data_IF_864526611324
#
_entry.id   IF_864526611324
#
_cell.length_a   1.000
_cell.length_b   1.000
_cell.length_c   1.000
_cell.angle_alpha   90.00
_cell.angle_beta   90.00
_cell.angle_gamma   90.00
#
_symmetry.space_group_name_H-M   'P 1'
#
loop_
_entity.id
_entity.type
_entity.pdbx_description
1 polymer ?
#
# COMPACT_ATOMS: atom_id res chain seq x y z
N UNK A 1 -2.72 5.63 -11.25
CA UNK A 1 -3.37 5.41 -10.12
C UNK A 1 -3.94 3.92 -10.17
N UNK A 2 -4.58 3.30 -11.12
CA UNK A 2 -5.58 2.46 -11.60
C UNK A 2 -5.05 1.16 -10.46
N UNK A 3 -4.07 0.94 -9.89
CA UNK A 3 -3.69 -0.35 -8.85
C UNK A 3 -4.51 -0.18 -7.76
N UNK A 4 -5.05 1.02 -7.04
CA UNK A 4 -5.26 1.01 -5.66
C UNK A 4 -7.17 0.35 -5.81
N UNK A 5 -7.61 0.49 -7.06
CA UNK A 5 -8.84 -0.20 -6.64
C UNK A 5 -8.91 -1.86 -6.52
N UNK A 6 -7.52 -2.77 -7.00
CA UNK A 6 -7.46 -4.06 -6.69
C UNK A 6 -6.37 -3.95 -5.11
N UNK A 7 -6.28 -2.94 -4.08
CA UNK A 7 -6.42 -2.98 -2.78
C UNK A 7 -7.40 -1.82 -1.89
N UNK A 8 -8.46 -2.27 -1.72
CA UNK A 8 -9.23 -1.75 -1.24
C UNK A 8 -8.77 -1.02 0.32
N UNK A 9 -8.30 -1.73 0.96
CA UNK A 9 -7.62 -1.46 2.89
C UNK A 9 -6.79 -0.38 1.81
N UNK A 10 -5.83 -0.41 1.18
CA UNK A 10 -5.02 0.49 1.02
C UNK A 10 -5.32 1.56 0.62
N UNK A 11 -5.12 3.25 1.68
CA UNK A 11 -5.85 4.50 0.88
C UNK A 11 -4.54 5.82 0.69
N UNK A 12 -4.97 6.17 -0.31
CA UNK A 12 -3.83 7.52 -0.59
C UNK A 12 -3.60 8.28 0.19
N UNK A 13 -2.59 8.68 0.71
CA UNK A 13 -3.10 9.70 1.47
C UNK A 13 -2.48 11.10 0.84
N UNK A 14 -1.14 10.99 0.30
CA UNK A 14 -1.27 12.44 -0.96
C UNK A 14 0.46 11.67 -1.95
N UNK A 15 0.76 12.79 -2.54
CA UNK A 15 1.87 12.89 -3.46
C UNK A 15 2.44 13.85 -2.82
N UNK A 16 3.54 13.45 -3.20
CA UNK A 16 4.81 14.35 -3.07
C UNK A 16 6.00 14.85 -3.77
N UNK A 17 6.01 15.03 -4.75
CA UNK A 17 7.17 15.31 -6.03
C UNK A 17 6.55 13.56 -6.45
N UNK A 18 7.62 13.21 -6.74
CA UNK A 18 7.83 11.28 -7.12
C UNK A 18 7.73 10.32 -5.54
N UNK A 19 7.20 11.13 -4.64
CA UNK A 19 6.96 10.31 -3.76
C UNK A 19 5.31 9.91 -3.15
N UNK A 20 5.01 8.61 -3.78
CA UNK A 20 3.52 8.33 -2.89
C UNK A 20 3.52 7.83 -1.67
N UNK A 21 2.27 8.31 -1.04
CA UNK A 21 2.00 8.32 0.28
C UNK A 21 0.67 7.58 0.29
N UNK A 22 0.80 6.53 1.13
CA UNK A 22 -0.32 5.48 1.32
C UNK A 22 -0.69 4.84 2.70
N UNK A 23 -1.50 4.95 2.95
CA UNK A 23 -1.81 4.08 4.45
C UNK A 23 -2.94 2.51 4.55
N UNK A 24 -2.60 2.28 5.76
CA UNK A 24 -3.63 0.72 5.76
C UNK A 24 -4.44 1.20 7.37
N UNK A 25 -5.56 0.34 7.29
CA UNK A 25 -6.28 0.26 8.43
C UNK A 25 -7.54 1.75 8.53
N UNK A 26 -7.27 2.49 8.11
CA UNK A 26 -8.35 3.82 8.04
C UNK A 26 -9.57 3.90 7.76
N UNK A 27 -9.90 2.43 7.60
CA UNK A 27 -11.27 1.96 6.84
C UNK A 27 -12.15 2.63 8.23
N UNK A 28 -13.40 2.81 7.79
CA UNK A 28 -14.32 3.82 8.24
C UNK A 28 -15.36 2.53 8.98
N UNK A 29 -15.94 2.70 10.28
CA UNK A 29 -16.36 1.73 11.37
C UNK A 29 -15.64 0.93 11.85
N UNK A 30 -14.09 0.58 11.69
CA UNK A 30 -13.08 -0.41 12.25
C UNK A 30 -13.24 0.30 13.64
N UNK A 31 -13.20 1.79 14.10
CA UNK A 31 -13.45 2.58 15.62
C UNK A 31 -14.41 1.88 16.65
N UNK A 32 -15.56 1.18 16.05
CA UNK A 32 -16.52 0.60 16.82
C UNK A 32 -16.75 -0.73 17.05
N UNK A 33 -15.29 -1.31 16.61
CA UNK A 33 -16.32 -3.39 17.00
C UNK A 33 -14.51 -3.56 17.38
N UNK A 34 -13.61 -3.28 17.89
CA UNK A 34 -12.21 -3.55 17.94
C UNK A 34 -12.21 -4.10 19.37
N UNK A 35 -12.93 -5.82 19.30
CA UNK A 35 -12.15 -6.44 20.92
C UNK A 35 -11.15 -6.45 20.51
N UNK A 36 -9.88 -6.55 21.91
CA UNK A 36 -8.81 -6.40 22.21
C UNK A 36 -8.43 -7.66 21.63
N UNK A 37 -9.15 -8.64 21.33
CA UNK A 37 -8.35 -10.22 21.00
C UNK A 37 -8.06 -10.36 18.73
N UNK A 38 -9.05 -9.06 18.51
CA UNK A 38 -8.90 -9.13 17.39
C UNK A 38 -7.57 -8.13 16.06
N UNK A 39 -6.95 -7.37 17.25
CA UNK A 39 -6.00 -6.79 17.33
C UNK A 39 -4.87 -6.97 15.96
N UNK A 40 -4.12 -8.21 16.79
CA UNK A 40 -3.08 -8.84 16.09
C UNK A 40 -3.63 -9.50 14.98
N UNK A 41 -4.60 -9.81 14.76
CA UNK A 41 -4.76 -10.10 13.80
C UNK A 41 -5.02 -9.00 12.61
N UNK A 42 -5.97 -7.75 12.62
CA UNK A 42 -6.12 -6.66 12.29
C UNK A 42 -4.45 -6.30 11.43
N UNK A 43 -3.78 -5.89 12.39
CA UNK A 43 -2.25 -5.85 12.39
C UNK A 43 -1.87 -6.38 11.38
N UNK A 44 -2.14 -7.81 11.27
CA UNK A 44 -1.35 -8.64 10.26
C UNK A 44 -1.64 -8.67 9.09
N UNK A 45 -3.02 -8.29 8.93
CA UNK A 45 -4.03 -7.90 7.67
C UNK A 45 -3.57 -6.96 7.03
N UNK A 46 -3.74 -5.91 7.83
CA UNK A 46 -2.91 -4.59 7.37
C UNK A 46 -1.81 -4.38 6.63
N UNK A 47 -0.29 -4.97 7.41
CA UNK A 47 1.06 -5.38 7.05
C UNK A 47 0.82 -6.05 5.79
N UNK A 48 0.30 -6.96 5.51
CA UNK A 48 -0.11 -7.61 4.55
C UNK A 48 -0.33 -7.63 3.06
N UNK A 49 -1.44 -6.73 3.40
CA UNK A 49 -2.13 -5.62 2.26
C UNK A 49 -1.18 -4.78 2.12
N UNK A 50 -0.50 -4.10 2.70
CA UNK A 50 0.69 -3.05 2.30
C UNK A 50 1.75 -3.74 1.91
N UNK A 51 2.17 -4.69 2.01
CA UNK A 51 3.09 -5.50 0.97
C UNK A 51 2.56 -5.65 0.26
N UNK A 52 1.33 -6.91 0.06
CA UNK A 52 1.19 -6.76 -1.61
C UNK A 52 1.13 -5.85 -2.53
N UNK A 53 0.36 -4.15 -1.76
CA UNK A 53 0.81 -3.03 -2.79
C UNK A 53 2.15 -2.58 -3.28
N UNK A 54 2.50 -2.77 -2.08
CA UNK A 54 4.13 -2.68 -2.60
C UNK A 54 4.46 -3.21 -3.85
N UNK A 55 4.88 -4.91 -3.73
CA UNK A 55 5.20 -6.07 -4.58
C UNK A 55 4.66 -5.30 -5.96
N UNK A 56 3.32 -4.91 -5.91
CA UNK A 56 2.52 -4.54 -7.28
C UNK A 56 3.29 -3.34 -8.13
N UNK A 57 3.48 -2.28 -6.64
CA UNK A 57 4.10 -0.99 -7.44
C UNK A 57 5.49 -1.16 -7.75
N UNK A 58 6.44 -2.36 -7.64
CA UNK A 58 7.74 -2.75 -8.19
C UNK A 58 7.00 -3.34 -9.43
N UNK A 59 6.02 -4.30 -9.50
CA UNK A 59 6.30 -4.69 -10.85
C UNK A 59 5.87 -3.60 -12.17
N UNK A 60 5.00 -2.60 -11.51
CA UNK A 60 4.81 -1.89 -12.32
C UNK A 60 5.60 -1.12 -12.67
N UNK A 61 6.67 -0.68 -11.66
CA UNK A 61 8.12 -0.09 -11.97
C UNK A 61 8.80 -0.52 -13.10
N UNK A 62 9.06 -2.23 -12.75
CA UNK A 62 9.50 -3.06 -13.84
C UNK A 62 9.30 -3.15 -15.23
N UNK A 63 7.65 -3.26 -15.39
CA UNK A 63 7.13 -3.41 -16.58
C UNK A 63 7.08 -1.86 -17.13
N UNK A 64 7.47 -0.57 -16.70
CA UNK A 64 7.36 0.44 -16.97
C UNK A 64 9.45 0.50 -17.54
N UNK A 65 9.94 0.17 -17.00
CA UNK A 65 11.29 0.12 -17.15
C UNK A 65 11.56 -1.18 -17.98
N UNK A 66 10.65 -1.63 -18.48
CA UNK A 66 11.00 -2.62 -19.92
C UNK A 66 10.01 -2.28 -20.66
N UNK A 67 9.32 -1.78 -20.72
CA UNK A 67 8.56 -1.44 -21.99
C UNK A 67 9.13 0.04 -22.62
N UNK A 68 9.58 1.20 -21.52
CA UNK A 68 10.29 2.75 -21.48
C UNK A 68 11.80 2.37 -21.49
N UNK A 69 12.44 3.61 -22.10
CA UNK A 69 13.69 3.68 -22.15
C UNK A 69 14.11 4.35 -20.59
N UNK A 70 14.03 4.77 -19.68
CA UNK A 70 13.89 5.13 -18.50
C UNK A 70 14.49 3.51 -17.58
N UNK A 71 15.61 3.58 -17.04
CA UNK A 71 15.63 2.87 -15.56
C UNK A 71 15.44 3.48 -14.23
N UNK A 72 13.83 3.55 -14.00
CA UNK A 72 13.28 4.03 -12.54
C UNK A 72 13.68 3.22 -11.61
N UNK A 73 14.11 3.70 -10.67
CA UNK A 73 14.27 2.75 -9.08
C UNK A 73 12.97 3.36 -8.06
N UNK A 74 12.82 1.96 -7.44
CA UNK A 74 11.54 2.50 -6.63
C UNK A 74 12.64 2.05 -4.92
N UNK A 75 12.25 3.03 -4.08
CA UNK A 75 12.61 2.45 -2.55
C UNK A 75 11.33 2.76 -2.03
N UNK A 76 10.87 1.79 -1.18
CA UNK A 76 9.63 1.65 0.09
C UNK A 76 10.02 1.47 1.15
N UNK A 77 9.80 2.37 2.26
CA UNK A 77 9.85 2.26 3.59
C UNK A 77 8.13 1.76 4.12
N UNK A 78 8.19 1.04 4.63
CA UNK A 78 7.29 0.71 6.03
C UNK A 78 7.46 0.87 7.10
N UNK A 79 6.60 1.34 8.06
CA UNK A 79 6.37 1.31 9.52
C UNK A 79 5.06 0.39 10.42
N UNK A 80 5.65 -0.65 10.68
CA UNK A 80 4.62 -1.07 11.66
C UNK A 80 4.38 -0.43 13.30
#
# INVERSE_FOLDING_TARGET
MKLLYSYKRVQKIKLIGTTYMAAVGLEPGIEAYVDYHDDDAMATRNSSSMVAFAVALIGLIKKRNREGYENLSLRIGNRN
#
